data_IF_313160476632
#
_entry.id   IF_313160476632
#
_cell.length_a   1.000
_cell.length_b   1.000
_cell.length_c   1.000
_cell.angle_alpha   90.00
_cell.angle_beta   90.00
_cell.angle_gamma   90.00
#
_symmetry.space_group_name_H-M   'P 1'
#
loop_
_entity.id
_entity.type
_entity.pdbx_description
1 polymer ?
#
# COMPACT_ATOMS: atom_id res chain seq x y z
N UNK A 1 -22.63 14.87 -15.49
CA UNK A 1 -22.64 14.13 -14.17
C UNK A 1 -21.60 13.32 -14.23
N UNK A 2 -20.66 13.14 -13.72
CA UNK A 2 -20.04 11.95 -13.22
C UNK A 2 -19.85 12.47 -12.29
N UNK A 3 -20.23 11.00 -11.62
CA UNK A 3 -20.17 10.17 -9.80
C UNK A 3 -19.28 9.36 -10.30
N UNK A 4 -18.07 10.46 -10.31
CA UNK A 4 -16.83 9.30 -9.72
C UNK A 4 -16.64 8.95 -8.30
N UNK A 5 -16.65 7.20 -8.16
CA UNK A 5 -16.57 6.85 -7.30
C UNK A 5 -15.76 7.45 -6.09
N UNK A 6 -15.89 7.94 -5.24
CA UNK A 6 -14.94 9.17 -4.05
C UNK A 6 -15.01 8.02 -2.41
N UNK A 7 -15.29 6.92 -3.03
CA UNK A 7 -15.42 5.48 -1.96
C UNK A 7 -14.43 4.70 -1.51
N UNK A 8 -13.68 4.43 -0.74
CA UNK A 8 -13.13 3.69 -0.38
C UNK A 8 -13.67 2.18 0.20
N UNK A 9 -12.98 1.19 -0.02
CA UNK A 9 -13.47 0.10 0.38
C UNK A 9 -12.64 -0.83 1.81
N UNK A 10 -13.81 -0.85 3.00
CA UNK A 10 -13.34 -1.90 3.89
C UNK A 10 -13.38 -2.98 3.63
N UNK A 11 -12.69 -3.84 4.72
CA UNK A 11 -13.08 -5.05 4.47
C UNK A 11 -12.22 -5.79 5.67
N UNK A 12 -13.29 -6.66 6.36
CA UNK A 12 -12.72 -6.67 8.09
C UNK A 12 -13.19 -8.46 8.06
N UNK A 13 -11.41 -8.39 8.39
CA UNK A 13 -10.95 -9.85 8.24
C UNK A 13 -10.33 -10.62 9.30
N UNK A 14 -10.49 -12.17 9.88
CA UNK A 14 -9.99 -12.42 10.99
C UNK A 14 -8.72 -12.39 10.50
N UNK A 15 -7.55 -12.67 9.49
CA UNK A 15 -6.44 -12.87 8.94
C UNK A 15 -6.15 -11.79 8.13
N UNK A 16 -4.99 -10.99 8.38
CA UNK A 16 -4.17 -10.22 7.31
C UNK A 16 -3.24 -11.03 6.15
N UNK A 17 -3.36 -10.40 5.08
CA UNK A 17 -2.67 -11.81 4.11
C UNK A 17 -0.97 -11.38 4.40
N UNK A 18 -0.39 -12.53 3.97
CA UNK A 18 1.26 -12.59 3.91
C UNK A 18 1.78 -11.69 3.19
N UNK A 19 1.31 -11.31 2.17
CA UNK A 19 1.82 -10.77 1.00
C UNK A 19 2.07 -8.87 1.59
N UNK A 20 1.22 -8.46 2.62
CA UNK A 20 1.60 -7.26 2.85
C UNK A 20 2.93 -7.11 3.60
N UNK A 21 3.32 -6.35 2.90
CA UNK A 21 4.85 -5.93 3.80
C UNK A 21 4.42 -5.26 5.19
N UNK A 22 5.21 -6.21 6.12
CA UNK A 22 4.92 -6.07 7.56
C UNK A 22 5.35 -4.85 8.07
N UNK A 23 4.87 -3.40 8.50
CA UNK A 23 5.60 -2.50 9.12
C UNK A 23 6.54 -3.13 9.98
N UNK A 24 8.05 -2.86 9.66
CA UNK A 24 9.37 -3.41 10.55
C UNK A 24 9.18 -2.74 12.04
N UNK A 25 8.19 -2.03 12.31
CA UNK A 25 7.95 -1.10 13.75
C UNK A 25 6.57 -1.41 13.89
N UNK A 26 5.81 -2.25 15.13
CA UNK A 26 4.67 -1.67 15.45
C UNK A 26 3.74 -0.23 15.81
N UNK A 27 4.17 0.52 15.16
CA UNK A 27 4.44 1.84 15.09
C UNK A 27 2.75 2.46 14.53
N UNK A 28 2.33 3.37 15.02
CA UNK A 28 1.06 4.06 14.69
C UNK A 28 1.51 5.17 13.43
N UNK A 29 2.45 4.94 12.90
CA UNK A 29 3.06 5.67 11.67
C UNK A 29 4.11 4.73 10.38
N UNK A 30 3.53 4.67 9.75
CA UNK A 30 4.78 4.14 8.62
C UNK A 30 4.45 4.98 7.44
N UNK A 31 5.93 4.79 6.71
CA UNK A 31 5.81 5.63 5.36
C UNK A 31 6.58 4.69 4.42
N UNK A 32 6.06 5.18 3.25
CA UNK A 32 6.57 4.28 1.90
C UNK A 32 6.64 4.86 0.57
N UNK A 33 8.09 5.08 0.55
CA UNK A 33 8.40 5.59 -1.07
C UNK A 33 8.02 5.01 -2.18
N UNK A 34 7.57 6.26 -3.20
CA UNK A 34 6.90 5.82 -4.12
C UNK A 34 8.15 5.55 -5.50
N UNK A 35 7.36 4.76 -6.72
CA UNK A 35 8.43 4.56 -7.30
C UNK A 35 8.60 5.55 -8.25
N UNK A 36 9.88 6.28 -8.84
CA UNK A 36 9.83 7.77 -9.63
C UNK A 36 8.85 7.54 -10.68
N UNK A 37 8.27 8.46 -11.67
CA UNK A 37 7.85 8.77 -12.73
C UNK A 37 6.33 7.81 -13.32
N UNK A 38 5.93 7.01 -12.19
CA UNK A 38 4.96 6.50 -12.14
C UNK A 38 3.78 6.61 -11.43
N UNK A 39 3.27 7.78 -11.40
CA UNK A 39 1.97 8.59 -11.10
C UNK A 39 0.54 7.60 -11.93
N UNK A 40 1.36 7.56 -12.94
CA UNK A 40 0.39 7.59 -14.03
C UNK A 40 -0.14 5.93 -14.11
N UNK A 41 0.81 4.85 -13.68
CA UNK A 41 0.60 3.29 -13.30
C UNK A 41 0.06 3.54 -11.93
N UNK A 42 0.00 4.18 -10.42
CA UNK A 42 -0.24 3.95 -9.41
C UNK A 42 -2.06 3.87 -9.61
N UNK A 43 -2.30 2.99 -8.70
CA UNK A 43 -3.96 2.63 -8.75
C UNK A 43 -4.31 2.70 -7.49
N UNK A 44 -3.63 2.87 -6.31
CA UNK A 44 -3.94 3.39 -4.82
C UNK A 44 -3.30 2.28 -4.16
N UNK A 45 -3.71 2.88 -2.83
CA UNK A 45 -2.75 2.23 -1.87
C UNK A 45 -4.13 0.57 -0.77
N UNK A 46 -3.34 0.59 -0.91
CA UNK A 46 -4.22 -0.69 0.50
C UNK A 46 -3.75 -0.91 2.20
N UNK A 47 -4.01 -0.21 2.90
CA UNK A 47 -3.93 -0.03 4.47
C UNK A 47 -4.07 -0.97 5.27
N UNK A 48 -3.31 -1.95 5.60
CA UNK A 48 -3.77 -2.78 7.20
C UNK A 48 -3.87 -2.71 8.57
N UNK A 49 -4.87 -2.86 9.37
CA UNK A 49 -4.69 -2.94 10.43
C UNK A 49 -5.09 -3.98 10.81
N UNK A 50 -3.96 -4.24 12.06
CA UNK A 50 -4.47 -5.90 13.21
C UNK A 50 -4.79 -5.95 14.19
N UNK A 51 -5.63 -6.77 14.73
CA UNK A 51 -6.43 -6.66 15.88
C UNK A 51 -6.68 -5.55 16.42
N UNK A 52 -8.36 -4.92 15.69
CA UNK A 52 -8.06 -3.76 16.17
C UNK A 52 -8.58 -3.19 17.82
N UNK A 53 -8.11 -3.26 18.45
CA UNK A 53 -8.28 -3.44 20.17
C UNK A 53 -9.61 -2.50 20.48
N UNK A 54 -9.68 -0.78 19.46
CA UNK A 54 -10.51 -0.15 19.87
C UNK A 54 -11.81 -0.17 19.11
N UNK A 55 -12.87 0.34 19.58
CA UNK A 55 -13.89 0.37 18.96
C UNK A 55 -14.09 1.16 17.59
N UNK A 56 -13.19 2.05 17.05
CA UNK A 56 -12.51 2.68 15.79
C UNK A 56 -11.30 2.46 15.65
N UNK A 57 -10.71 2.80 13.98
CA UNK A 57 -9.74 3.19 14.10
C UNK A 57 -9.39 4.31 12.97
N UNK A 58 -9.48 5.80 13.60
CA UNK A 58 -9.07 6.95 12.95
C UNK A 58 -7.49 6.30 12.03
N UNK A 59 -7.82 6.73 10.99
CA UNK A 59 -6.45 6.71 10.05
C UNK A 59 -5.94 7.81 8.93
N UNK A 60 -4.77 8.04 8.59
CA UNK A 60 -4.56 9.19 7.38
C UNK A 60 -3.50 8.81 6.63
N UNK A 61 -3.84 9.24 5.36
CA UNK A 61 -2.42 8.60 4.10
C UNK A 61 -2.19 10.21 3.42
N UNK A 62 -1.29 10.69 3.40
CA UNK A 62 -0.57 11.57 3.49
C UNK A 62 0.43 11.83 2.50
N UNK A 63 0.47 12.21 1.16
CA UNK A 63 2.02 12.98 0.41
C UNK A 63 2.38 13.85 0.72
N UNK A 64 3.76 13.40 1.38
CA UNK A 64 4.75 14.33 1.76
C UNK A 64 5.10 15.42 0.70
N UNK A 65 5.49 15.15 -0.73
CA UNK A 65 5.83 16.32 -0.80
C UNK A 65 4.88 17.39 -1.25
N UNK A 66 3.19 17.11 -1.93
CA UNK A 66 2.28 18.21 -1.67
C UNK A 66 1.24 18.59 -0.80
N UNK A 67 1.66 18.13 0.58
CA UNK A 67 1.37 17.74 1.40
C UNK A 67 -0.57 17.75 1.75
N UNK A 68 -0.98 17.57 0.58
CA UNK A 68 -2.50 16.46 0.76
C UNK A 68 -2.20 15.30 1.63
N UNK A 69 -3.54 15.51 2.28
CA UNK A 69 -3.63 14.37 3.36
C UNK A 69 -5.37 14.05 3.62
N UNK A 70 -5.58 12.74 3.00
CA UNK A 70 -6.52 12.16 3.25
C UNK A 70 -6.88 11.39 4.49
N UNK A 71 -8.32 11.19 5.39
CA UNK A 71 -8.19 10.74 6.46
C UNK A 71 -9.80 10.48 6.96
N UNK A 72 -9.93 9.43 7.46
CA UNK A 72 -10.94 8.82 7.35
C UNK A 72 -10.78 7.79 9.05
N UNK A 73 -12.51 7.46 8.98
CA UNK A 73 -12.34 6.79 10.52
C UNK A 73 -13.42 5.23 10.21
N UNK A 74 -12.78 4.02 10.77
CA UNK A 74 -13.51 3.24 10.59
C UNK A 74 -13.89 2.70 12.14
N UNK A 75 -15.24 2.09 12.09
CA UNK A 75 -15.97 1.62 13.29
C UNK A 75 -16.14 -0.10 13.21
N UNK A 76 -15.06 -0.54 14.45
CA UNK A 76 -14.73 -2.15 14.32
C UNK A 76 -15.54 -2.46 15.48
N UNK A 77 -16.58 -2.90 15.83
CA UNK A 77 -17.33 -3.47 16.89
C UNK A 77 -17.13 -4.73 17.04
N UNK A 78 -16.32 -5.54 16.57
CA UNK A 78 -15.97 -7.12 17.04
C UNK A 78 -14.30 -7.48 17.12
N UNK A 79 -13.26 -6.43 17.27
CA UNK A 79 -11.87 -6.73 17.08
C UNK A 79 -11.43 -7.13 16.61
N UNK A 80 -11.69 -7.13 14.84
CA UNK A 80 -11.46 -7.43 13.79
C UNK A 80 -9.89 -6.82 12.96
N UNK A 81 -9.46 -7.41 12.21
CA UNK A 81 -8.71 -6.45 11.30
C UNK A 81 -9.17 -5.90 10.23
N UNK A 82 -8.47 -5.18 10.30
CA UNK A 82 -9.18 -4.10 9.20
C UNK A 82 -8.48 -3.42 8.05
N UNK A 83 -8.95 -4.11 6.48
CA UNK A 83 -7.76 -3.63 5.38
C UNK A 83 -8.99 -2.55 4.71
N UNK A 84 -8.46 -1.27 4.53
CA UNK A 84 -8.65 -0.18 3.64
C UNK A 84 -8.35 -0.25 2.28
N UNK A 85 -9.02 0.14 1.02
CA UNK A 85 -8.48 0.12 -0.03
C UNK A 85 -9.04 1.55 -0.36
N UNK A 86 -7.80 2.67 -0.81
CA UNK A 86 -8.05 3.68 -0.92
C UNK A 86 -7.87 4.17 -2.77
N UNK A 87 -8.80 4.06 -3.61
CA UNK A 87 -8.08 3.97 -4.80
C UNK A 87 -7.51 5.38 -4.95
N UNK A 88 -7.02 5.76 -6.46
CA UNK A 88 -6.65 6.79 -6.90
C UNK A 88 -7.31 7.80 -6.82
N UNK A 89 -8.54 7.40 -7.10
CA UNK A 89 -9.86 8.84 -7.15
C UNK A 89 -9.88 9.51 -5.59
N UNK A 90 -9.22 8.75 -4.98
CA UNK A 90 -9.35 9.39 -3.19
C UNK A 90 -7.80 9.97 -2.84
N UNK A 91 -7.01 9.82 -3.03
CA UNK A 91 -5.75 10.03 -2.65
C UNK A 91 -5.11 9.57 -4.08
N UNK A 92 -4.55 10.64 -4.70
CA UNK A 92 -3.56 10.40 -6.17
C UNK A 92 -2.62 10.99 -5.70
N UNK A 93 -1.27 10.80 -6.26
CA UNK A 93 0.34 10.99 -6.82
C UNK A 93 0.54 11.45 -8.01
N UNK A 94 1.35 12.72 -8.17
CA UNK A 94 1.99 12.94 -9.32
C UNK A 94 3.36 12.72 -9.66
N UNK A 95 3.65 12.70 -10.66
CA UNK A 95 5.62 12.10 -10.62
C UNK A 95 6.30 12.57 -9.97
N UNK A 96 6.17 14.22 -8.70
CA UNK A 96 7.32 14.86 -8.33
C UNK A 96 7.10 14.02 -6.86
N UNK A 97 5.65 13.38 -6.77
CA UNK A 97 5.85 12.60 -4.96
C UNK A 97 6.55 11.82 -4.65
N UNK A 98 7.67 11.69 -3.94
CA UNK A 98 8.20 10.70 -3.23
C UNK A 98 7.94 9.90 -2.26
N UNK A 99 6.85 10.08 -1.80
CA UNK A 99 6.71 9.23 -0.23
C UNK A 99 5.48 9.03 0.07
N UNK A 100 4.62 8.03 0.70
CA UNK A 100 3.61 8.46 1.36
C UNK A 100 4.03 8.10 2.77
N UNK A 101 3.07 8.59 3.42
CA UNK A 101 2.89 8.35 5.48
C UNK A 101 1.42 7.96 5.18
N UNK A 102 1.34 7.27 6.22
CA UNK A 102 0.05 7.10 7.09
C UNK A 102 0.31 6.90 7.97
N UNK A 103 -0.98 7.51 8.56
CA UNK A 103 -0.64 7.82 10.57
C UNK A 103 -2.47 6.88 11.38
N UNK A 104 -1.73 6.31 12.32
CA UNK A 104 -3.67 6.14 12.60
C UNK A 104 -3.30 5.38 14.19
N UNK A 105 -4.15 5.73 14.94
CA UNK A 105 -4.68 5.27 16.29
C UNK A 105 -4.70 4.30 16.82
N UNK A 106 -4.40 3.19 15.51
CA UNK A 106 -4.38 1.84 15.95
C UNK A 106 -2.78 1.04 14.78
N UNK A 107 -2.19 -0.38 15.45
CA UNK A 107 -1.38 -0.73 15.17
C UNK A 107 -1.73 -1.19 13.47
N UNK A 108 -0.57 -0.17 12.86
CA UNK A 108 -0.63 -0.28 11.07
C UNK A 108 0.02 -1.68 11.31
N UNK A 109 -0.53 -2.27 10.36
CA UNK A 109 0.54 -4.17 10.20
C UNK A 109 0.89 -3.76 9.24
N UNK A 110 0.31 -3.09 7.98
CA UNK A 110 1.12 -3.35 6.92
C UNK A 110 0.64 -2.10 6.04
N UNK A 111 1.08 -1.68 5.23
CA UNK A 111 0.89 -0.93 3.32
C UNK A 111 1.69 -1.52 2.34
N UNK A 112 0.31 -1.74 1.36
CA UNK A 112 0.88 -1.95 -0.05
C UNK A 112 0.27 -0.97 -1.39
N UNK A 113 1.24 -0.57 -1.77
CA UNK A 113 1.29 0.51 -3.28
C UNK A 113 0.73 -0.48 -4.40
N UNK A 114 -0.54 -0.06 -5.05
CA UNK A 114 -1.09 -0.92 -6.13
C UNK A 114 -0.65 -0.40 -7.25
N UNK A 115 0.37 -0.96 -8.00
CA UNK A 115 0.52 -0.01 -9.19
C UNK A 115 -0.19 -0.78 -10.62
N UNK A 116 -0.48 -0.50 -11.41
CA UNK A 116 -1.33 -1.06 -12.97
C UNK A 116 0.42 -2.47 -13.44
N UNK A 117 -0.13 -3.32 -13.55
CA UNK A 117 0.97 -3.82 -14.07
C UNK A 117 1.02 -3.68 -16.00
N UNK A 118 2.58 -4.00 -16.07
CA UNK A 118 2.34 -3.14 -17.92
C UNK A 118 3.22 -4.48 -18.07
N UNK A 119 2.57 -5.31 -19.45
CA UNK A 119 2.85 -7.06 -19.55
C UNK A 119 4.35 -6.75 -20.34
N UNK A 120 5.33 -5.37 -19.84
CA UNK A 120 6.68 -5.60 -20.67
C UNK A 120 7.75 -6.50 -19.36
N UNK A 121 7.92 -7.57 -19.50
CA UNK A 121 9.44 -8.27 -19.13
C UNK A 121 8.91 -9.90 -18.70
N UNK A 122 8.82 -10.38 -19.78
CA UNK A 122 9.38 -11.69 -19.75
C UNK A 122 9.65 -12.25 -21.33
N UNK A 123 11.11 -11.82 -21.16
CA UNK A 123 11.88 -12.34 -22.00
C UNK A 123 13.51 -11.95 -21.56
N UNK A 124 13.67 -12.48 -20.59
CA UNK A 124 15.92 -12.57 -20.17
C UNK A 124 16.17 -14.17 -20.36
N UNK A 125 15.74 -14.79 -21.69
CA UNK A 125 17.06 -15.56 -21.57
C UNK A 125 18.79 -15.52 -21.56
N UNK A 126 18.53 -16.07 -20.20
CA UNK A 126 20.02 -16.25 -19.58
C UNK A 126 20.47 -17.35 -20.38
N UNK A 127 21.35 -17.38 -21.66
CA UNK A 127 22.15 -18.33 -22.40
C UNK A 127 22.96 -18.21 -21.27
N UNK A 128 23.29 -19.52 -20.16
CA UNK A 128 24.43 -19.99 -20.06
C UNK A 128 25.56 -20.55 -20.99
N UNK A 129 26.28 -20.04 -21.64
CA UNK A 129 27.18 -20.05 -22.20
C UNK A 129 28.32 -20.68 -20.51
N UNK A 130 28.75 -21.47 -20.30
CA UNK A 130 30.19 -21.76 -19.76
C UNK A 130 30.88 -23.04 -20.64
N UNK A 131 31.55 -23.03 -21.00
CA UNK A 131 32.78 -23.89 -21.60
C UNK A 131 34.14 -23.57 -21.01
N UNK A 132 34.34 -24.87 -20.13
CA UNK A 132 35.94 -25.34 -19.94
C UNK A 132 36.22 -24.74 -18.58
N UNK A 133 36.82 -26.06 -18.23
CA UNK A 133 37.88 -26.97 -17.41
C UNK A 133 38.87 -26.27 -17.09
N UNK A 134 38.95 -27.06 -15.38
CA UNK A 134 40.59 -27.15 -14.85
C UNK A 134 39.94 -28.46 -13.71
N UNK A 135 41.17 -29.81 -14.39
CA UNK A 135 41.91 -30.97 -13.72
C UNK A 135 41.57 -30.83 -12.35
N UNK A 136 40.92 -32.14 -11.66
CA UNK A 136 42.37 -33.00 -10.98
C UNK A 136 41.81 -34.79 -10.88
#
# INVERSE_FOLDING_TARGET
>A
MYSEFGHHIRIYTTEVPDWISESSNLDSKVALDLRPNMSSNFLGTILCFKDCKTYSVTYSVRNTTSDFTWSDISYNTYHKSLMVVVPRSIFSVGDGDNRIEVSADAEIHGIHIQYKMTDENDNTTINSEESTLVNS
#
